data_IF_131055570277
#
_entry.id   IF_131055570277
#
_cell.length_a   1.000
_cell.length_b   1.000
_cell.length_c   1.000
_cell.angle_alpha   90.00
_cell.angle_beta   90.00
_cell.angle_gamma   90.00
#
_symmetry.space_group_name_H-M   'P 1'
#
loop_
_entity.id
_entity.type
_entity.pdbx_description
1 polymer ?
#
# COMPACT_ATOMS: atom_id res chain seq x y z
N UNK A 1 -4.26 12.66 -15.32
CA UNK A 1 -3.83 11.72 -15.27
C UNK A 1 -2.61 11.80 -13.72
N UNK A 2 -3.09 11.22 -13.10
CA UNK A 2 -2.18 11.31 -11.86
C UNK A 2 -0.54 10.39 -12.24
N UNK A 3 0.34 11.22 -12.19
CA UNK A 3 1.44 10.94 -12.19
C UNK A 3 2.98 11.77 -11.35
N UNK A 4 3.63 11.13 -11.01
CA UNK A 4 4.70 11.86 -10.23
C UNK A 4 6.03 11.84 -11.18
N UNK A 5 6.70 13.09 -10.70
CA UNK A 5 7.87 13.34 -11.30
C UNK A 5 9.19 12.66 -11.36
N UNK A 6 9.33 11.98 -9.81
CA UNK A 6 10.40 11.58 -8.99
C UNK A 6 9.85 10.41 -8.42
N UNK A 7 10.73 9.02 -8.20
CA UNK A 7 10.63 7.99 -7.11
C UNK A 7 12.00 8.09 -6.90
N UNK A 8 12.29 7.74 -4.92
CA UNK A 8 13.25 7.91 -4.12
C UNK A 8 13.97 6.60 -4.63
N UNK A 9 14.07 5.75 -5.12
CA UNK A 9 14.67 4.56 -5.51
C UNK A 9 14.79 4.08 -6.85
N UNK A 10 15.51 3.52 -7.61
CA UNK A 10 15.63 2.99 -8.67
C UNK A 10 14.26 1.93 -9.45
N UNK A 11 13.18 2.02 -9.99
CA UNK A 11 12.63 1.08 -10.44
C UNK A 11 12.86 0.06 -11.35
N UNK A 12 13.95 0.63 -12.17
CA UNK A 12 15.00 -0.12 -13.07
C UNK A 12 15.94 -1.29 -12.49
N UNK A 13 15.91 -1.40 -11.13
CA UNK A 13 16.74 -2.18 -10.88
C UNK A 13 15.93 -3.41 -9.96
N UNK A 14 14.95 -4.25 -10.15
CA UNK A 14 14.66 -4.85 -9.21
C UNK A 14 15.40 -6.30 -8.54
N UNK A 15 14.93 -6.06 -7.15
CA UNK A 15 15.84 -7.04 -6.41
C UNK A 15 14.50 -8.03 -5.95
N UNK A 16 15.29 -9.48 -6.64
CA UNK A 16 14.49 -10.69 -5.82
C UNK A 16 14.15 -11.17 -4.99
N UNK A 17 13.00 -11.83 -4.73
CA UNK A 17 11.59 -11.59 -4.09
C UNK A 17 12.42 -12.36 -3.04
N UNK A 18 12.43 -12.08 -1.42
CA UNK A 18 10.83 -11.20 -1.15
C UNK A 18 12.35 -9.45 -0.91
N UNK A 19 13.17 -9.70 -1.21
CA UNK A 19 13.84 -8.12 -2.05
C UNK A 19 13.67 -7.26 -0.83
N UNK A 20 14.13 -7.05 0.80
CA UNK A 20 13.54 -6.83 1.55
C UNK A 20 14.77 -5.84 2.39
N UNK A 21 14.30 -4.50 2.75
CA UNK A 21 15.53 -3.79 3.59
C UNK A 21 14.87 -3.33 4.23
N UNK A 22 15.60 -2.88 5.70
CA UNK A 22 15.01 -2.00 6.91
C UNK A 22 14.56 -0.65 6.00
N UNK A 23 13.39 -0.16 6.66
CA UNK A 23 12.92 0.98 6.54
C UNK A 23 13.24 2.15 7.97
N UNK A 24 13.59 2.94 7.28
CA UNK A 24 13.80 4.16 8.52
C UNK A 24 11.94 4.70 9.20
N UNK A 25 12.09 4.96 9.94
CA UNK A 25 10.47 5.16 10.19
C UNK A 25 10.07 7.09 10.18
N UNK A 26 11.18 7.47 9.62
CA UNK A 26 10.81 8.90 9.55
C UNK A 26 10.68 8.81 7.91
N UNK A 27 10.85 7.21 6.77
CA UNK A 27 9.99 7.90 5.97
C UNK A 27 8.96 6.75 5.54
N UNK A 28 8.35 6.18 6.97
CA UNK A 28 7.07 5.47 6.61
C UNK A 28 5.98 6.82 6.43
N UNK A 29 4.93 6.72 5.69
CA UNK A 29 3.43 7.30 5.33
C UNK A 29 4.37 8.39 4.58
N UNK A 30 4.59 7.81 3.19
CA UNK A 30 5.01 9.20 2.04
C UNK A 30 4.02 10.10 1.47
N UNK A 31 4.69 11.28 2.00
CA UNK A 31 3.67 12.33 1.25
C UNK A 31 4.20 13.08 0.21
N UNK A 32 4.19 13.15 -1.36
CA UNK A 32 4.61 13.48 -2.34
C UNK A 32 3.83 14.79 -3.20
N UNK A 33 4.21 14.94 -4.40
CA UNK A 33 4.32 16.00 -5.17
C UNK A 33 2.72 15.71 -5.65
N UNK A 34 2.10 14.17 -5.33
CA UNK A 34 0.61 13.98 -6.21
C UNK A 34 -0.52 13.22 -5.06
N UNK A 35 0.08 14.06 -4.17
CA UNK A 35 -0.80 13.72 -2.40
C UNK A 35 -2.22 14.38 -2.87
N UNK A 36 -2.43 15.92 -2.94
CA UNK A 36 -3.57 15.75 -3.40
C UNK A 36 -4.58 15.13 -4.29
N UNK A 37 -3.92 14.96 -5.33
CA UNK A 37 -4.39 14.02 -6.30
C UNK A 37 -5.11 12.97 -6.45
N UNK A 38 -4.32 11.96 -5.44
CA UNK A 38 -4.53 10.74 -5.26
C UNK A 38 -5.26 10.82 -3.43
N UNK A 39 -5.38 11.53 -2.80
CA UNK A 39 -6.39 11.19 -1.92
C UNK A 39 -7.48 11.69 -2.43
N UNK A 40 -7.73 12.80 -3.58
CA UNK A 40 -9.06 12.98 -4.08
C UNK A 40 -9.44 11.46 -5.27
N UNK A 41 -8.51 11.37 -5.78
CA UNK A 41 -9.12 9.69 -6.22
C UNK A 41 -9.22 8.77 -5.38
N UNK A 42 -8.47 8.34 -4.41
CA UNK A 42 -9.13 7.49 -2.62
C UNK A 42 -10.79 7.46 -2.74
N UNK A 43 -11.01 9.36 -2.56
CA UNK A 43 -12.47 9.73 -2.12
C UNK A 43 -13.16 9.40 -3.46
N UNK A 44 -12.96 9.53 -4.74
CA UNK A 44 -14.03 8.80 -6.05
C UNK A 44 -13.90 7.59 -5.98
N UNK A 45 -12.72 6.67 -5.48
CA UNK A 45 -12.61 5.24 -5.50
C UNK A 45 -14.33 4.85 -4.46
N UNK A 46 -13.94 5.18 -3.29
CA UNK A 46 -14.93 5.10 -2.13
C UNK A 46 -16.60 5.63 -2.29
N UNK A 47 -16.54 6.63 -3.27
CA UNK A 47 -17.77 6.90 -3.82
C UNK A 47 -18.95 6.00 -5.11
N UNK A 48 -17.79 5.26 -5.69
CA UNK A 48 -17.66 4.57 -6.84
C UNK A 48 -18.05 2.80 -6.26
N UNK A 49 -17.68 2.63 -4.84
CA UNK A 49 -17.72 1.07 -4.59
C UNK A 49 -17.22 1.29 -2.97
N UNK A 50 -17.17 1.60 -2.29
CA UNK A 50 -16.80 1.51 -0.46
C UNK A 50 -16.56 -0.06 -0.33
N UNK A 51 -17.26 -1.03 -0.59
CA UNK A 51 -17.48 -2.63 -0.49
C UNK A 51 -15.37 -2.91 -1.48
N UNK A 52 -15.71 -2.32 -2.79
CA UNK A 52 -15.02 -2.74 -3.47
C UNK A 52 -13.67 -2.59 -2.87
N UNK A 53 -13.32 -1.47 -2.14
CA UNK A 53 -11.58 -0.53 -2.18
C UNK A 53 -11.63 -0.68 -0.22
N UNK A 54 -12.95 -0.45 0.33
CA UNK A 54 -12.45 -0.89 1.93
C UNK A 54 -13.37 -1.81 2.47
N UNK A 55 -12.56 -3.27 3.41
CA UNK A 55 -12.87 -4.11 4.56
C UNK A 55 -12.15 -4.03 5.50
N UNK A 56 -13.07 -4.58 6.29
CA UNK A 56 -12.37 -4.62 7.93
C UNK A 56 -13.60 -6.15 8.33
N UNK A 57 -12.89 -6.60 9.32
CA UNK A 57 -13.43 -8.07 9.58
C UNK A 57 -13.94 -7.47 11.11
N UNK A 58 -14.65 -8.16 12.12
CA UNK A 58 -14.98 -8.12 13.39
C UNK A 58 -13.66 -8.33 14.24
N UNK A 59 -12.86 -9.04 13.82
CA UNK A 59 -11.50 -9.22 14.46
C UNK A 59 -10.12 -8.41 14.08
N UNK A 60 -10.50 -7.40 12.98
CA UNK A 60 -9.30 -6.62 13.15
C UNK A 60 -9.68 -5.13 13.45
N UNK A 61 -10.57 -5.18 14.32
CA UNK A 61 -11.76 -3.83 14.37
C UNK A 61 -10.39 -2.84 15.56
N UNK A 62 -9.77 -3.52 16.24
CA UNK A 62 -8.92 -2.97 17.50
C UNK A 62 -7.53 -3.05 16.34
N UNK A 63 -7.45 -4.10 15.74
CA UNK A 63 -6.64 -3.61 14.52
C UNK A 63 -6.57 -2.27 13.77
N UNK A 64 -7.31 -1.94 13.52
CA UNK A 64 -7.66 -1.25 12.54
C UNK A 64 -7.93 0.33 13.35
N UNK A 65 -8.45 0.36 14.26
CA UNK A 65 -8.31 1.47 15.46
C UNK A 65 -6.72 1.81 16.05
N UNK A 66 -5.67 0.92 16.22
CA UNK A 66 -4.46 1.04 16.65
C UNK A 66 -4.06 1.49 15.34
N UNK A 67 -3.92 0.92 14.37
CA UNK A 67 -3.00 1.63 13.10
C UNK A 67 -3.81 3.19 12.59
N UNK A 68 -4.74 3.29 12.85
CA UNK A 68 -5.53 4.70 12.99
C UNK A 68 -5.19 5.88 13.79
N UNK A 69 -4.36 5.35 15.13
CA UNK A 69 -3.63 6.33 16.11
C UNK A 69 -2.07 6.16 15.78
N UNK A 70 -1.87 5.10 15.07
CA UNK A 70 -0.49 5.29 14.72
C UNK A 70 -0.13 6.04 13.35
N UNK A 71 -1.18 5.83 12.35
CA UNK A 71 -1.03 6.84 11.49
C UNK A 71 -1.12 8.46 12.24
N UNK A 72 -2.10 8.70 12.42
CA UNK A 72 -2.50 10.16 13.31
C UNK A 72 -0.78 10.39 13.78
N UNK A 73 -0.48 9.52 14.64
CA UNK A 73 0.72 9.78 15.38
C UNK A 73 2.19 10.15 14.83
N UNK A 74 2.05 9.37 13.37
CA UNK A 74 3.35 9.35 12.87
C UNK A 74 3.18 10.45 11.56
N UNK A 75 1.94 10.75 10.80
CA UNK A 75 0.91 12.07 10.08
C UNK A 75 1.58 13.68 10.87
N UNK A 76 1.01 13.67 12.35
CA UNK A 76 1.54 14.61 12.97
C UNK A 76 2.92 15.04 13.16
N UNK A 77 3.73 14.65 12.63
CA UNK A 77 4.94 14.62 12.74
C UNK A 77 5.63 15.31 11.51
N UNK A 78 4.79 15.26 10.38
CA UNK A 78 5.12 15.77 9.02
C UNK A 78 4.95 16.92 8.49
N UNK A 79 5.50 18.29 7.86
CA UNK A 79 4.92 19.24 7.20
C UNK A 79 3.76 19.69 6.60
N UNK A 80 2.80 20.23 7.17
CA UNK A 80 2.02 20.45 6.38
C UNK A 80 0.66 19.29 7.22
N UNK A 81 0.85 18.86 7.74
CA UNK A 81 -0.04 18.27 8.96
C UNK A 81 -0.32 18.98 10.75
N UNK A 82 -1.48 19.12 10.58
CA UNK A 82 -1.82 19.74 11.95
C UNK A 82 -2.95 19.04 12.56
N UNK A 83 -3.13 18.58 13.96
CA UNK A 83 -4.31 18.05 14.98
C UNK A 83 -4.23 19.12 15.54
N UNK A 84 -5.74 18.95 15.30
CA UNK A 84 -6.82 19.88 16.07
C UNK A 84 -7.65 18.98 16.97
N UNK A 85 -7.44 18.46 18.14
CA UNK A 85 -8.42 17.82 19.18
C UNK A 85 -8.89 16.27 17.84
N UNK A 86 -10.10 16.22 17.49
CA UNK A 86 -10.35 14.91 16.68
C UNK A 86 -10.73 15.71 14.75
N UNK A 87 -9.44 16.42 14.49
CA UNK A 87 -9.61 17.30 13.76
C UNK A 87 -8.09 17.44 12.85
N UNK A 88 -7.60 16.43 11.61
CA UNK A 88 -6.63 16.08 11.03
C UNK A 88 -6.60 17.67 9.96
N UNK A 89 -5.68 18.53 10.50
CA UNK A 89 -5.24 19.71 9.15
C UNK A 89 -4.45 18.85 8.25
N UNK A 90 -4.97 19.04 7.22
CA UNK A 90 -4.08 18.10 6.17
C UNK A 90 -3.26 19.23 4.74
N UNK A 91 -2.07 18.93 4.35
CA UNK A 91 -1.27 20.03 3.81
C UNK A 91 -1.85 19.98 2.12
N UNK A 92 -2.55 19.96 1.95
CA UNK A 92 -3.64 19.86 0.75
C UNK A 92 -4.83 20.68 1.01
N UNK A 93 -5.24 21.56 2.70
CA UNK A 93 -5.69 22.25 3.15
C UNK A 93 -6.87 21.48 2.98
N UNK A 94 -7.56 20.16 3.61
CA UNK A 94 -8.17 19.40 3.87
C UNK A 94 -8.43 19.32 5.40
N UNK A 95 -9.97 19.44 6.18
CA UNK A 95 -9.62 18.82 7.52
C UNK A 95 -10.57 17.69 7.19
N UNK A 96 -9.73 16.56 8.32
CA UNK A 96 -10.63 15.59 8.06
C UNK A 96 -10.87 15.23 9.71
N UNK A 97 -11.79 14.56 9.88
CA UNK A 97 -12.10 14.04 11.13
C UNK A 97 -11.74 12.96 11.85
N UNK A 98 -10.94 12.91 12.50
CA UNK A 98 -10.87 11.50 13.14
C UNK A 98 -11.77 10.45 13.82
N UNK A 99 -12.28 9.72 12.90
CA UNK A 99 -13.56 8.94 13.43
C UNK A 99 -13.00 7.11 13.85
N UNK A 100 -12.92 7.22 14.82
CA UNK A 100 -12.70 5.79 15.11
C UNK A 100 -13.72 4.74 15.14
N UNK A 101 -15.03 5.13 14.69
CA UNK A 101 -15.97 4.23 14.38
C UNK A 101 -16.02 3.81 12.90
N UNK A 102 -15.14 4.44 12.41
CA UNK A 102 -14.53 4.24 11.07
C UNK A 102 -13.27 4.18 10.28
N UNK A 103 -12.45 3.08 10.88
CA UNK A 103 -11.18 3.38 10.98
C UNK A 103 -10.55 3.85 9.78
N UNK A 104 -11.07 2.47 8.53
CA UNK A 104 -10.64 2.04 7.75
C UNK A 104 -10.89 3.12 6.30
N UNK A 105 -12.13 3.85 6.69
CA UNK A 105 -12.49 5.19 5.96
C UNK A 105 -11.50 6.73 6.51
N UNK A 106 -11.11 6.48 7.72
CA UNK A 106 -10.94 7.65 8.15
C UNK A 106 -9.15 7.57 7.58
N UNK A 107 -8.70 6.27 7.73
CA UNK A 107 -7.20 6.34 7.17
C UNK A 107 -7.46 6.44 5.39
N UNK A 108 -8.62 5.81 4.60
CA UNK A 108 -8.44 6.44 3.14
C UNK A 108 -8.63 8.02 2.95
N UNK A 109 -8.59 8.60 3.87
CA UNK A 109 -8.94 10.30 3.79
C UNK A 109 -7.14 10.65 4.31
N UNK A 110 -6.49 10.13 5.02
CA UNK A 110 -5.08 10.64 5.77
C UNK A 110 -4.20 10.04 4.66
N UNK A 111 -3.67 8.93 4.28
CA UNK A 111 -2.97 8.47 3.53
C UNK A 111 -2.88 8.03 2.17
N UNK A 112 -1.56 8.47 1.29
CA UNK A 112 -1.58 8.30 -0.11
C UNK A 112 -1.46 6.36 -0.14
N UNK A 113 -0.80 5.98 1.23
CA UNK A 113 -0.46 4.25 0.74
C UNK A 113 -2.25 3.28 0.76
N UNK A 114 -2.01 2.86 0.16
CA UNK A 114 -2.87 1.79 0.63
C UNK A 114 -2.88 1.00 1.87
N UNK A 115 -3.24 0.47 2.50
CA UNK A 115 -3.07 0.05 4.05
C UNK A 115 -4.01 -1.28 3.92
N UNK A 116 -3.12 -2.19 4.31
CA UNK A 116 -3.65 -3.85 4.15
C UNK A 116 -3.46 -4.01 6.17
N UNK A 117 -4.15 -4.57 6.67
CA UNK A 117 -4.05 -5.13 7.78
C UNK A 117 -3.84 -6.85 8.13
N UNK A 118 -2.90 -7.67 8.41
CA UNK A 118 -3.08 -8.74 8.85
C UNK A 118 -2.64 -9.44 10.12
N UNK A 119 -3.17 -10.17 10.37
CA UNK A 119 -3.28 -10.46 11.31
C UNK A 119 -3.16 -12.26 11.19
N UNK A 120 -2.33 -13.57 11.96
CA UNK A 120 -1.75 -14.70 12.45
C UNK A 120 -2.73 -15.03 13.10
N UNK A 121 -3.38 -16.23 11.54
CA UNK A 121 -4.23 -17.03 12.42
C UNK A 121 -3.88 -18.66 12.10
N UNK A 122 -3.67 -19.39 13.32
CA UNK A 122 -2.78 -20.58 13.59
C UNK A 122 -1.26 -19.90 12.72
N UNK A 123 -1.13 -20.92 11.53
CA UNK A 123 0.18 -20.74 11.16
C UNK A 123 0.52 -19.53 9.88
N UNK A 124 -0.81 -18.92 9.57
CA UNK A 124 -0.61 -18.08 8.22
C UNK A 124 -1.03 -16.72 8.87
N UNK A 125 -0.40 -15.95 8.21
CA UNK A 125 -1.14 -14.32 8.44
C UNK A 125 -2.37 -14.27 6.83
N UNK A 126 -3.45 -13.73 7.66
CA UNK A 126 -4.89 -13.25 6.88
C UNK A 126 -4.79 -11.78 6.79
N UNK A 127 -5.50 -11.74 5.54
CA UNK A 127 -5.80 -10.40 5.83
C UNK A 127 -7.24 -9.66 6.14
N UNK A 128 -7.14 -9.39 6.80
CA UNK A 128 -8.43 -8.98 8.00
C UNK A 128 -8.79 -7.91 7.77
N UNK A 129 -8.17 -6.81 7.09
CA UNK A 129 -8.61 -5.45 6.95
C UNK A 129 -7.61 -4.97 6.10
N UNK A 130 -8.59 -3.35 5.34
CA UNK A 130 -7.96 -3.49 4.33
C UNK A 130 -8.51 -1.89 3.81
N UNK A 131 -7.52 -0.71 3.21
CA UNK A 131 -7.73 0.01 2.36
C UNK A 131 -7.08 -0.47 1.09
N UNK A 132 -7.90 -0.21 -0.15
CA UNK A 132 -7.28 -0.64 -1.04
C UNK A 132 -7.97 0.06 -2.34
N UNK A 133 -7.70 1.34 -2.63
CA UNK A 133 -8.32 2.07 -3.57
C UNK A 133 -7.28 2.01 -5.20
N UNK A 134 -6.40 2.02 -4.72
CA UNK A 134 -5.35 1.21 -5.69
C UNK A 134 -4.53 -0.20 -6.01
N UNK A 135 -5.68 -0.98 -6.84
CA UNK A 135 -4.70 -1.85 -6.74
C UNK A 135 -4.45 -2.16 -7.71
N UNK A 136 -3.17 -2.31 -8.48
CA UNK A 136 -2.73 -3.50 -9.21
C UNK A 136 -2.89 -4.70 -10.12
N UNK A 137 -3.72 -5.12 -10.86
CA UNK A 137 -4.28 -6.05 -11.29
C UNK A 137 -4.66 -7.45 -10.31
N UNK A 138 -5.58 -7.06 -8.86
CA UNK A 138 -6.21 -7.77 -8.25
C UNK A 138 -7.32 -7.19 -7.58
N UNK A 139 -8.23 -8.03 -7.11
CA UNK A 139 -9.35 -7.66 -6.46
C UNK A 139 -9.36 -7.67 -4.83
N UNK A 140 -9.73 -6.55 -3.93
CA UNK A 140 -9.75 -6.65 -2.23
C UNK A 140 -11.04 -8.04 -2.18
N UNK A 141 -12.04 -8.38 -2.99
CA UNK A 141 -13.34 -9.00 -2.66
C UNK A 141 -12.76 -10.53 -3.06
N UNK A 142 -11.65 -10.86 -3.70
CA UNK A 142 -10.82 -11.68 -4.17
C UNK A 142 -9.79 -12.34 -3.14
N UNK A 143 -9.79 -11.49 -2.33
CA UNK A 143 -8.19 -11.52 -1.36
C UNK A 143 -8.90 -11.35 0.52
N UNK A 144 -9.87 -10.72 0.11
CA UNK A 144 -9.89 -10.21 1.75
C UNK A 144 -10.23 -11.98 2.66
N UNK A 145 -10.08 -11.75 3.92
CA UNK A 145 -10.05 -13.01 4.79
C UNK A 145 -9.43 -14.10 4.07
N UNK A 146 -8.33 -14.25 3.37
CA UNK A 146 -7.34 -15.43 2.73
C UNK A 146 -6.14 -15.07 3.45
N UNK A 147 -5.77 -16.36 3.53
CA UNK A 147 -4.17 -16.52 4.20
C UNK A 147 -2.94 -15.55 2.96
N UNK A 148 -1.88 -15.29 3.46
CA UNK A 148 -0.75 -15.05 2.62
C UNK A 148 -0.35 -15.79 1.61
N UNK A 149 -0.66 -17.34 1.59
CA UNK A 149 -0.17 -18.15 0.46
C UNK A 149 -1.27 -18.17 -0.53
N UNK A 150 -2.89 -18.01 -0.58
CA UNK A 150 -3.89 -17.98 -1.24
C UNK A 150 -3.69 -16.31 -1.74
N UNK A 151 -3.49 -15.55 -1.12
CA UNK A 151 -3.78 -14.25 -1.70
C UNK A 151 -2.58 -14.14 -2.91
N UNK A 152 -1.51 -15.59 -3.09
CA UNK A 152 -0.29 -14.97 -4.10
C UNK A 152 -0.67 -15.95 -5.35
N UNK A 153 -1.29 -16.74 -5.07
CA UNK A 153 -1.87 -18.23 -5.86
C UNK A 153 -1.55 -17.36 -7.21
N UNK A 154 -2.09 -16.58 -8.15
CA UNK A 154 -2.02 -15.91 -9.24
C UNK A 154 -0.46 -15.52 -9.36
N UNK A 155 0.30 -15.40 -8.68
CA UNK A 155 1.73 -14.79 -9.18
C UNK A 155 2.59 -15.64 -9.31
N UNK A 156 2.83 -16.05 -10.65
CA UNK A 156 3.87 -17.34 -11.05
C UNK A 156 5.04 -17.34 -10.24
N UNK A 157 5.83 -16.37 -10.01
CA UNK A 157 7.22 -16.13 -9.13
C UNK A 157 7.17 -16.55 -7.81
N UNK A 158 6.08 -16.77 -7.37
CA UNK A 158 5.72 -16.92 -5.67
C UNK A 158 5.13 -18.37 -5.78
N UNK A 159 6.22 -19.15 -5.49
CA UNK A 159 6.50 -20.27 -5.21
C UNK A 159 6.27 -20.76 -3.49
N UNK A 160 5.82 -22.06 -3.44
CA UNK A 160 6.00 -22.80 -1.92
C UNK A 160 7.23 -22.32 -0.97
N UNK A 161 8.45 -22.23 -1.64
CA UNK A 161 10.12 -21.50 -0.78
C UNK A 161 9.67 -20.08 -0.57
N UNK A 162 9.02 -19.14 -1.49
CA UNK A 162 8.72 -17.72 -1.37
C UNK A 162 7.91 -17.43 -0.70
N UNK A 163 6.22 -18.55 -0.59
CA UNK A 163 5.69 -18.49 0.57
C UNK A 163 6.10 -18.50 1.59
N UNK A 164 6.68 -19.76 1.86
CA UNK A 164 7.59 -20.15 3.57
C UNK A 164 8.64 -19.24 3.99
N UNK A 165 9.43 -18.39 2.72
CA UNK A 165 10.38 -16.63 2.99
C UNK A 165 9.31 -16.18 3.72
N UNK A 166 8.07 -15.70 2.69
CA UNK A 166 7.63 -14.32 3.39
C UNK A 166 6.15 -14.63 4.76
N UNK A 167 5.91 -16.03 4.77
CA UNK A 167 5.37 -16.07 6.28
C UNK A 167 6.32 -16.21 6.93
N UNK A 168 7.86 -16.33 6.95
CA UNK A 168 8.57 -16.58 8.16
C UNK A 168 8.95 -14.86 8.26
N UNK A 169 8.83 -14.10 7.41
CA UNK A 169 9.12 -12.81 7.50
C UNK A 169 8.44 -11.85 8.71
N UNK A 170 7.06 -12.01 7.73
CA UNK A 170 5.87 -11.82 8.61
C UNK A 170 5.78 -11.92 10.05
N UNK A 171 5.99 -13.52 10.41
CA UNK A 171 6.75 -13.89 11.64
C UNK A 171 7.56 -13.47 13.17
N UNK A 172 8.78 -12.78 11.89
CA UNK A 172 9.48 -11.92 12.76
C UNK A 172 9.58 -10.61 12.48
N UNK A 173 8.94 -9.85 11.83
CA UNK A 173 8.94 -8.47 11.91
C UNK A 173 8.58 -7.99 13.11
N UNK A 174 9.58 -7.56 13.60
CA UNK A 174 9.37 -6.28 15.32
C UNK A 174 9.01 -5.05 15.36
N UNK A 175 8.50 -4.66 16.37
CA UNK A 175 8.06 -3.08 16.26
C UNK A 175 8.92 -2.28 16.36
N UNK A 176 9.00 -1.59 16.04
CA UNK A 176 10.01 -0.10 15.62
C UNK A 176 10.98 -0.45 14.59
N UNK A 177 10.78 -1.50 13.95
CA UNK A 177 11.49 -2.22 12.89
C UNK A 177 10.87 -1.94 11.47
N UNK A 178 10.23 -1.21 11.19
CA UNK A 178 9.97 -1.84 9.73
C UNK A 178 10.92 -2.35 8.71
N UNK A 179 9.83 -2.47 7.53
CA UNK A 179 10.77 -3.02 6.62
C UNK A 179 9.97 -2.83 5.25
N UNK A 180 10.91 -2.13 4.13
CA UNK A 180 10.24 -2.29 3.18
C UNK A 180 11.10 -3.13 1.47
N UNK A 181 10.15 -2.82 0.46
CA UNK A 181 10.82 -3.66 -0.39
C UNK A 181 10.23 -3.02 -1.35
N UNK A 182 9.71 -2.89 -3.00
CA UNK A 182 9.35 -1.98 -3.85
C UNK A 182 9.29 -3.51 -5.32
N UNK A 183 8.05 -2.79 -5.63
CA UNK A 183 8.09 -3.40 -7.27
C UNK A 183 7.78 -2.72 -8.29
N UNK A 184 8.04 -3.16 -9.65
CA UNK A 184 8.01 -2.54 -10.51
C UNK A 184 7.11 -3.15 -12.22
N UNK A 185 6.91 -2.31 -12.34
CA UNK A 185 6.19 -3.36 -13.79
C UNK A 185 5.15 -1.65 -15.08
N UNK A 186 5.44 -1.95 -15.94
CA UNK A 186 5.24 -1.73 -17.27
C UNK A 186 3.99 -2.01 -17.26
N UNK A 187 2.65 -0.38 -17.60
CA UNK A 187 1.42 -0.52 -17.65
C UNK A 187 1.49 0.29 -19.38
N UNK A 188 0.25 0.29 -20.03
CA UNK A 188 -0.34 0.98 -20.84
C UNK A 188 -0.91 2.11 -20.77
N UNK A 189 -1.59 1.72 -19.15
CA UNK A 189 -2.46 3.33 -18.65
C UNK A 189 -2.15 3.09 -18.02
N UNK A 190 -2.21 4.31 -17.37
CA UNK A 190 -1.44 5.13 -16.27
C UNK A 190 -2.82 5.58 -14.80
N UNK A 191 -3.73 4.75 -15.05
CA UNK A 191 -4.61 5.41 -14.00
C UNK A 191 -4.40 3.96 -12.50
N UNK A 192 -4.77 5.38 -11.25
CA UNK A 192 -4.17 4.62 -10.07
C UNK A 192 -5.03 3.35 -10.10
N UNK A 193 -6.31 3.36 -10.05
CA UNK A 193 -7.82 2.04 -10.22
C UNK A 193 -7.46 1.38 -10.75
N UNK A 194 -6.60 -0.14 -10.96
CA UNK A 194 -7.17 -1.13 -11.78
C UNK A 194 -7.02 -2.28 -11.16
N UNK A 195 -8.16 -2.31 -10.69
CA UNK A 195 -8.48 -3.64 -10.11
C UNK A 195 -8.99 -4.80 -11.14
N UNK A 196 -8.55 -5.99 -10.92
CA UNK A 196 -8.76 -7.16 -12.27
C UNK A 196 -9.01 -8.68 -11.17
N UNK A 197 -9.93 -9.16 -11.76
CA UNK A 197 -10.22 -10.92 -11.25
C UNK A 197 -8.72 -11.46 -11.81
N UNK A 198 -8.11 -12.26 -10.89
CA UNK A 198 -7.49 -13.45 -11.26
C UNK A 198 -7.73 -14.20 -12.24
N UNK A 199 -9.02 -14.34 -13.03
CA UNK A 199 -9.48 -15.28 -14.14
C UNK A 199 -9.97 -14.33 -15.02
N UNK A 200 -9.45 -12.78 -14.77
CA UNK A 200 -9.26 -12.65 -15.76
C UNK A 200 -7.95 -11.42 -16.10
N UNK A 201 -6.65 -12.25 -16.01
CA UNK A 201 -5.45 -11.68 -16.66
C UNK A 201 -4.97 -11.39 -17.41
N UNK A 202 -4.05 -10.08 -17.02
CA UNK A 202 -3.12 -9.27 -18.02
C UNK A 202 -2.59 -9.70 -18.90
N UNK A 203 -3.02 -9.32 -19.87
CA UNK A 203 -1.94 -9.22 -21.54
C UNK A 203 -0.45 -8.77 -21.43
N UNK A 204 0.59 -9.60 -20.93
CA UNK A 204 1.88 -8.54 -21.04
C UNK A 204 2.82 -8.90 -22.00
N UNK A 205 2.23 -9.01 -22.99
CA UNK A 205 3.13 -9.26 -24.05
C UNK A 205 3.32 -7.41 -24.90
N UNK A 206 3.08 -6.91 -24.19
CA UNK A 206 2.69 -5.33 -24.47
C UNK A 206 3.74 -4.51 -23.55
N UNK A 207 4.24 -5.21 -22.61
CA UNK A 207 4.96 -4.58 -21.60
C UNK A 207 6.05 -3.75 -22.21
N UNK A 208 6.94 -4.16 -23.17
CA UNK A 208 8.23 -3.85 -23.69
C UNK A 208 7.38 -2.41 -24.75
N UNK A 209 6.57 -1.95 -25.13
CA UNK A 209 5.69 -1.31 -25.61
C UNK A 209 4.91 -0.04 -24.60
N UNK A 210 4.60 -0.23 -23.30
CA UNK A 210 3.54 0.45 -22.83
C UNK A 210 4.61 1.68 -21.58
N UNK A 211 3.66 2.69 -21.84
CA UNK A 211 4.32 3.79 -21.92
C UNK A 211 4.46 4.54 -20.20
N UNK A 212 4.29 3.79 -19.30
CA UNK A 212 4.22 3.78 -17.79
C UNK A 212 4.66 3.19 -17.23
N UNK A 213 5.60 3.49 -16.16
CA UNK A 213 6.36 2.94 -14.94
C UNK A 213 5.01 2.68 -13.92
N UNK A 214 4.53 1.34 -13.22
CA UNK A 214 3.67 1.22 -12.10
C UNK A 214 4.92 0.97 -10.89
N UNK A 215 4.89 1.14 -9.68
CA UNK A 215 6.01 0.76 -8.81
C UNK A 215 5.43 1.09 -7.18
N UNK A 216 5.40 -0.05 -7.18
CA UNK A 216 4.73 0.19 -5.65
C UNK A 216 5.84 0.20 -4.05
N UNK A 217 6.12 1.19 -3.56
CA UNK A 217 6.99 1.28 -2.15
C UNK A 217 6.04 0.33 -1.15
N UNK A 218 6.71 -1.34 -0.74
CA UNK A 218 5.89 -1.87 -0.22
C UNK A 218 6.21 -1.53 1.22
N UNK A 219 5.82 -1.49 2.04
CA UNK A 219 6.05 -1.35 3.48
C UNK A 219 5.39 -2.78 4.75
N UNK A 220 6.45 -3.05 5.90
CA UNK A 220 5.58 -4.17 6.89
C UNK A 220 6.17 -3.54 7.91
N UNK A 221 5.00 -3.30 8.99
CA UNK A 221 5.15 -2.93 10.31
C UNK A 221 4.37 -3.69 11.27
N UNK A 222 4.82 -3.89 12.14
CA UNK A 222 4.50 -4.46 13.26
C UNK A 222 3.43 -3.38 14.44
N UNK A 223 2.05 -3.52 14.66
CA UNK A 223 1.70 -2.58 15.58
C UNK A 223 2.09 -3.11 17.21
N UNK A 224 1.98 -2.00 17.88
CA UNK A 224 3.00 -2.63 19.16
C UNK A 224 1.69 -3.37 20.03
N UNK A 225 0.26 -2.82 20.01
CA UNK A 225 -0.27 -3.36 21.22
C UNK A 225 -1.24 -4.71 20.53
N UNK A 226 -1.60 -4.59 19.33
CA UNK A 226 -2.49 -5.92 18.71
C UNK A 226 -1.93 -6.99 17.84
N UNK A 227 -0.01 -6.71 17.98
CA UNK A 227 0.62 -7.53 16.66
C UNK A 227 0.37 -7.40 15.58
N UNK A 228 -0.89 -6.96 15.14
CA UNK A 228 -1.09 -7.12 14.03
C UNK A 228 0.15 -6.60 12.50
N UNK A 229 0.62 -6.94 11.64
CA UNK A 229 1.52 -6.68 10.42
C UNK A 229 0.48 -5.77 9.47
N UNK A 230 1.13 -4.76 9.68
CA UNK A 230 0.22 -3.74 8.34
C UNK A 230 1.67 -3.58 6.64
N UNK A 231 0.90 -3.93 6.15
CA UNK A 231 1.52 -3.67 4.39
C UNK A 231 0.87 -2.90 3.90
N UNK A 232 1.72 -1.55 4.13
CA UNK A 232 1.64 -0.21 3.36
C UNK A 232 2.24 -0.32 2.03
N UNK A 233 1.44 0.03 0.75
CA UNK A 233 1.18 0.31 -1.14
C UNK A 233 1.22 1.62 -1.02
N UNK A 234 2.52 2.23 -0.77
CA UNK A 234 2.53 3.63 -1.81
C UNK A 234 3.13 3.30 -3.31
N UNK A 235 1.84 4.11 -3.96
CA UNK A 235 1.83 3.44 -5.73
C UNK A 235 2.50 4.73 -6.35
N UNK A 236 3.72 4.56 -6.89
CA UNK A 236 3.89 5.42 -7.73
C UNK A 236 3.64 5.29 -9.60
N UNK A 237 3.20 5.93 -10.53
CA UNK A 237 3.18 6.17 -11.25
C UNK A 237 4.21 6.88 -12.54
N UNK A 238 4.91 6.84 -13.56
CA UNK A 238 5.95 7.58 -13.75
C UNK A 238 5.50 7.42 -15.17
N UNK A 239 6.05 8.41 -16.22
CA UNK A 239 5.59 8.30 -17.75
C UNK A 239 7.67 7.87 -18.12
N UNK A 240 7.63 6.66 -19.10
CA UNK A 240 8.37 6.14 -19.34
C UNK A 240 9.85 7.03 -19.84
N UNK A 241 9.42 8.47 -20.34
CA UNK A 241 10.02 9.59 -20.35
C UNK A 241 10.85 9.68 -19.45
N UNK A 242 10.48 9.89 -18.10
CA UNK A 242 11.13 10.54 -16.84
C UNK A 242 12.12 9.29 -16.45
N UNK A 243 12.49 8.33 -17.08
CA UNK A 243 13.28 6.96 -16.76
C UNK A 243 14.44 6.83 -17.51
N UNK A 244 13.69 7.50 -18.81
CA UNK A 244 15.07 7.56 -20.09
C UNK A 244 15.86 8.59 -19.74
N UNK A 245 16.61 8.82 -19.29
CA UNK A 245 18.00 9.97 -18.78
C UNK A 245 18.55 9.74 -17.48
N UNK A 246 18.18 8.93 -16.56
CA UNK A 246 18.72 8.84 -15.30
C UNK A 246 19.78 7.87 -15.45
N UNK A 247 20.78 8.10 -16.52
CA UNK A 247 22.37 7.62 -16.10
C UNK A 247 22.22 6.92 -14.63
N UNK A 248 22.58 5.85 -14.45
CA UNK A 248 23.26 5.38 -13.15
C UNK A 248 24.17 6.21 -12.52
N UNK A 249 23.91 7.04 -11.72
CA UNK A 249 24.65 7.88 -11.16
C UNK A 249 24.68 6.93 -9.48
N UNK A 250 26.22 6.70 -9.65
CA UNK A 250 26.41 5.62 -8.38
C UNK A 250 26.59 6.27 -6.98
#
# INVERSE_FOLDING_TARGET
>A
MILNETIPYDPLDPRPLPGIAPLDEADWLRVDETYAAQLAEKARCVEAGREAVLALDESARAAAEELLEVVVAALAEKPGFEREGQVMHCPDGRAVTLDAGDPVLTLSRLTQEDLCILQKHGDEHVLTGAVLCFPASWMLSEKFMRPLTDIHIPVDSYDENIARRVQRLFDGVRTGRPLWRFNALWYADPALHQPRSAHARRDERFAGQADYMRSELQTIRRLPQTDAVIFGIHTYVLPRTALTGRSARP
#
